data_IF_688250719852
#
_entry.id   IF_688250719852
#
_cell.length_a   1.000
_cell.length_b   1.000
_cell.length_c   1.000
_cell.angle_alpha   90.00
_cell.angle_beta   90.00
_cell.angle_gamma   90.00
#
_symmetry.space_group_name_H-M   'P 1'
#
loop_
_entity.id
_entity.type
_entity.pdbx_description
1 polymer ?
#
# COMPACT_ATOMS: atom_id res chain seq x y z
N UNK A 1 -22.42 -9.33 18.67
CA UNK A 1 -22.93 -8.17 18.27
C UNK A 1 -21.07 -7.77 18.06
N UNK A 2 -20.94 -7.79 16.84
CA UNK A 2 -19.77 -7.02 16.61
C UNK A 2 -19.75 -5.53 16.21
N UNK A 3 -19.30 -4.60 17.24
CA UNK A 3 -19.16 -3.18 17.05
C UNK A 3 -17.82 -2.75 16.52
N UNK A 4 -18.39 -3.09 14.91
CA UNK A 4 -16.96 -2.52 13.91
C UNK A 4 -16.63 -1.34 14.49
N UNK A 5 -15.64 -0.67 15.32
CA UNK A 5 -15.04 1.00 15.56
C UNK A 5 -14.35 1.45 13.82
N UNK A 6 -15.45 1.71 13.40
CA UNK A 6 -15.19 3.11 12.35
C UNK A 6 -14.41 4.09 12.74
N UNK A 7 -12.83 3.76 11.77
CA UNK A 7 -12.16 4.67 11.77
C UNK A 7 -12.73 6.41 11.49
N UNK A 8 -13.02 7.13 12.50
CA UNK A 8 -12.90 8.41 12.42
C UNK A 8 -11.82 9.35 11.61
N UNK A 9 -12.16 9.60 10.38
CA UNK A 9 -11.58 10.56 9.89
C UNK A 9 -11.83 12.23 10.01
N UNK A 10 -10.62 12.92 10.38
CA UNK A 10 -10.93 14.37 10.42
C UNK A 10 -10.74 14.85 9.24
N UNK A 11 -11.30 16.43 8.63
CA UNK A 11 -10.67 17.12 7.53
C UNK A 11 -9.48 17.10 7.09
N UNK A 12 -8.83 16.97 8.06
CA UNK A 12 -7.40 16.86 7.17
C UNK A 12 -6.79 15.65 6.78
N UNK A 13 -7.92 14.47 7.33
CA UNK A 13 -7.55 13.28 6.25
C UNK A 13 -8.28 12.75 5.06
N UNK A 14 -8.92 14.20 4.82
CA UNK A 14 -9.50 13.47 3.59
C UNK A 14 -9.18 14.65 1.96
N UNK A 15 -9.02 13.60 1.25
CA UNK A 15 -7.84 13.56 0.32
C UNK A 15 -8.43 13.52 -1.24
N UNK A 16 -9.43 14.57 -1.70
CA UNK A 16 -9.73 14.13 -2.96
C UNK A 16 -8.80 13.98 -4.18
N UNK A 17 -8.01 14.35 -4.02
CA UNK A 17 -7.18 14.68 -5.33
C UNK A 17 -6.96 13.19 -5.55
N UNK A 18 -7.06 12.34 -4.80
CA UNK A 18 -6.72 10.88 -5.35
C UNK A 18 -7.22 10.08 -6.31
N UNK A 19 -8.59 10.44 -6.10
CA UNK A 19 -9.33 10.05 -7.51
C UNK A 19 -8.85 10.39 -8.78
N UNK A 20 -8.05 11.25 -9.01
CA UNK A 20 -8.01 11.86 -10.03
C UNK A 20 -6.90 10.83 -10.80
N UNK A 21 -6.15 9.79 -10.14
CA UNK A 21 -5.38 8.91 -10.22
C UNK A 21 -5.62 7.76 -10.35
N UNK A 22 -7.17 7.44 -10.27
CA UNK A 22 -7.51 6.32 -10.37
C UNK A 22 -7.83 5.53 -11.66
N UNK A 23 -6.83 4.13 -11.71
CA UNK A 23 -7.19 3.31 -13.01
C UNK A 23 -7.74 2.63 -13.05
N UNK A 24 -8.59 1.95 -13.64
CA UNK A 24 -8.97 0.85 -13.65
C UNK A 24 -8.76 -0.50 -14.15
N UNK A 25 -8.45 -1.29 -13.57
CA UNK A 25 -7.08 -2.84 -14.20
C UNK A 25 -8.14 -3.94 -14.15
N UNK A 26 -7.93 -4.71 -14.76
CA UNK A 26 -8.26 -6.09 -14.88
C UNK A 26 -8.17 -7.03 -14.05
N UNK A 27 -6.67 -7.12 -13.52
CA UNK A 27 -5.67 -7.62 -12.60
C UNK A 27 -4.40 -7.02 -12.00
N UNK A 28 -4.56 -6.91 -10.39
CA UNK A 28 -3.25 -6.66 -9.77
C UNK A 28 -1.86 -7.32 -10.19
N UNK A 29 -1.04 -6.81 -10.00
CA UNK A 29 0.42 -7.18 -10.30
C UNK A 29 0.48 -8.41 -9.25
N UNK A 30 1.32 -9.37 -9.12
CA UNK A 30 1.21 -10.35 -8.43
C UNK A 30 2.68 -11.13 -7.95
N UNK A 31 3.52 -9.98 -8.20
CA UNK A 31 4.69 -10.76 -7.71
C UNK A 31 5.88 -9.01 -7.78
N UNK A 32 6.53 -8.82 -6.63
CA UNK A 32 7.69 -7.83 -6.73
C UNK A 32 7.74 -7.31 -8.03
N UNK A 33 8.58 -7.91 -8.99
CA UNK A 33 8.99 -7.36 -10.32
C UNK A 33 7.87 -6.04 -10.93
N UNK A 34 6.64 -6.99 -10.87
CA UNK A 34 5.66 -6.53 -11.83
C UNK A 34 4.78 -5.43 -10.71
N UNK A 35 5.25 -5.22 -9.51
CA UNK A 35 4.66 -4.28 -8.11
C UNK A 35 5.64 -3.14 -8.79
N UNK A 36 7.14 -3.33 -8.69
CA UNK A 36 7.81 -2.44 -8.40
C UNK A 36 7.85 -1.74 -10.27
N UNK A 37 7.63 -2.41 -11.09
CA UNK A 37 7.72 -1.73 -12.99
C UNK A 37 5.90 -0.98 -12.59
N UNK A 38 4.88 -1.32 -12.06
CA UNK A 38 4.00 -0.23 -12.06
C UNK A 38 3.76 0.61 -11.19
N UNK A 39 3.86 0.22 -10.09
CA UNK A 39 4.33 1.34 -9.58
C UNK A 39 5.28 2.89 -9.89
N UNK A 40 6.15 2.28 -10.35
CA UNK A 40 7.22 3.05 -11.47
C UNK A 40 6.37 4.12 -12.39
N UNK A 41 5.42 2.68 -12.99
CA UNK A 41 5.02 3.64 -14.12
C UNK A 41 4.30 4.89 -13.88
N UNK A 42 3.41 4.40 -12.69
CA UNK A 42 2.20 5.44 -12.32
C UNK A 42 2.69 6.73 -11.69
N UNK A 43 3.94 6.78 -11.46
CA UNK A 43 5.07 8.08 -10.59
C UNK A 43 4.06 8.51 -9.57
N UNK A 44 3.27 7.60 -8.57
CA UNK A 44 3.12 8.18 -7.61
C UNK A 44 3.50 9.49 -6.62
N UNK A 45 4.99 9.40 -6.71
CA UNK A 45 6.29 10.05 -5.88
C UNK A 45 6.20 11.63 -6.57
N UNK A 46 5.81 11.80 -7.45
CA UNK A 46 5.83 13.08 -8.45
C UNK A 46 4.28 13.97 -8.47
N UNK A 47 3.59 12.90 -8.81
CA UNK A 47 2.08 13.23 -8.36
C UNK A 47 1.37 12.91 -7.25
N UNK A 48 2.05 13.38 -6.28
CA UNK A 48 1.44 13.53 -4.81
C UNK A 48 -0.26 14.19 -5.22
N UNK A 49 -1.37 13.50 -5.05
CA UNK A 49 -2.55 14.21 -4.76
C UNK A 49 -3.19 14.69 -3.71
N UNK A 50 -2.01 14.48 -2.26
CA UNK A 50 -2.34 14.66 -0.98
C UNK A 50 -1.25 15.47 -0.60
N UNK A 51 -1.59 16.64 -0.28
CA UNK A 51 -0.47 18.12 0.19
C UNK A 51 0.58 17.24 1.07
N UNK A 52 0.59 17.09 2.04
CA UNK A 52 1.22 16.45 2.99
C UNK A 52 1.74 15.23 3.30
N UNK A 53 0.53 14.32 2.81
CA UNK A 53 1.16 12.55 2.98
C UNK A 53 1.66 12.42 1.50
N UNK A 54 3.16 12.10 1.29
CA UNK A 54 3.53 11.41 0.16
C UNK A 54 2.75 10.35 0.19
N UNK A 55 2.28 10.15 -1.62
CA UNK A 55 1.33 8.97 -1.69
C UNK A 55 2.15 8.11 -2.68
N UNK A 56 1.68 6.60 -2.21
CA UNK A 56 2.19 5.69 -2.87
C UNK A 56 1.71 4.77 -3.89
N UNK A 57 1.73 3.81 -4.77
CA UNK A 57 0.72 3.00 -5.56
C UNK A 57 0.63 2.10 -4.57
N UNK A 58 -1.06 1.70 -5.03
CA UNK A 58 -1.89 1.17 -4.39
C UNK A 58 -2.37 0.37 -5.51
N UNK A 59 -2.36 -1.19 -5.88
CA UNK A 59 -3.46 -2.10 -6.30
C UNK A 59 -4.57 -2.69 -5.44
N UNK A 60 -6.10 -2.06 -5.05
CA UNK A 60 -7.10 -2.57 -4.63
C UNK A 60 -8.42 -2.61 -4.76
N UNK A 61 -9.33 -2.78 -4.36
CA UNK A 61 -10.73 -3.04 -4.83
C UNK A 61 -11.45 -1.57 -4.59
N UNK A 62 -12.12 -1.48 -5.75
CA UNK A 62 -12.71 -0.37 -5.73
C UNK A 62 -14.20 -0.84 -6.31
N UNK A 63 -15.30 -0.41 -5.14
CA UNK A 63 -16.99 -0.86 -5.60
C UNK A 63 -16.60 -2.64 -5.97
N UNK A 64 -17.36 -2.83 -7.21
CA UNK A 64 -17.27 -4.31 -7.93
C UNK A 64 -15.63 -4.39 -8.81
N UNK A 65 -14.60 -3.63 -8.57
CA UNK A 65 -13.51 -3.52 -9.63
C UNK A 65 -12.10 -3.59 -9.38
N UNK A 66 -11.13 -3.69 -9.67
CA UNK A 66 -9.76 -3.25 -9.19
C UNK A 66 -9.26 -2.20 -10.03
N UNK A 67 -8.45 -1.28 -8.81
CA UNK A 67 -8.35 -0.11 -9.84
C UNK A 67 -6.55 -0.23 -9.07
N UNK A 68 -5.87 0.61 -9.73
CA UNK A 68 -4.72 1.05 -9.38
C UNK A 68 -4.68 2.75 -9.14
N UNK A 69 -3.86 3.21 -7.95
CA UNK A 69 -4.07 4.47 -7.36
C UNK A 69 -2.86 5.36 -6.94
N UNK A 70 -2.98 6.62 -6.34
CA UNK A 70 -1.89 6.80 -5.81
C UNK A 70 -2.66 7.61 -4.58
N UNK A 71 -2.06 7.11 -3.09
CA UNK A 71 -2.62 7.00 -2.22
C UNK A 71 -2.14 7.34 -0.89
N UNK A 72 -2.19 8.02 0.00
CA UNK A 72 -1.32 8.04 1.37
C UNK A 72 -1.00 6.70 1.82
N UNK A 73 -0.26 6.40 2.80
CA UNK A 73 0.17 4.97 3.50
C UNK A 73 -0.93 5.11 4.45
N UNK A 74 -1.24 4.24 4.93
CA UNK A 74 -2.53 4.05 5.78
C UNK A 74 -2.07 2.88 6.27
N UNK A 75 -2.22 3.11 7.78
CA UNK A 75 -2.08 1.58 8.45
C UNK A 75 -3.93 1.02 8.49
N UNK A 76 -3.60 -0.20 8.29
CA UNK A 76 -5.02 -1.20 8.12
C UNK A 76 -4.61 -1.97 9.53
N UNK A 77 -5.88 -2.37 10.35
CA UNK A 77 -6.41 -2.88 11.25
C UNK A 77 -7.26 -4.13 11.34
N UNK A 78 -7.42 -5.15 11.42
CA UNK A 78 -8.50 -6.11 11.97
C UNK A 78 -8.77 -7.47 11.05
N UNK A 79 -7.57 -7.92 10.42
CA UNK A 79 -7.72 -9.03 9.78
C UNK A 79 -8.11 -9.03 8.52
N UNK A 80 -8.49 -7.85 7.89
CA UNK A 80 -9.69 -8.16 6.36
C UNK A 80 -8.24 -7.40 5.48
N UNK A 81 -9.06 -6.93 4.32
CA UNK A 81 -8.66 -6.50 3.23
C UNK A 81 -8.69 -4.91 3.16
N UNK A 82 -8.04 -4.17 2.04
CA UNK A 82 -7.80 -3.01 2.03
C UNK A 82 -8.57 -2.78 1.17
N UNK A 83 -9.66 -1.72 0.99
CA UNK A 83 -10.53 -1.01 -0.26
C UNK A 83 -9.93 0.42 -0.27
N UNK A 84 -10.06 0.92 -1.54
CA UNK A 84 -9.88 2.22 -2.19
C UNK A 84 -11.48 3.15 -1.57
N UNK A 85 -11.12 4.16 -0.56
CA UNK A 85 -12.79 4.95 -0.33
C UNK A 85 -12.62 6.15 -1.12
N UNK A 86 -13.22 6.40 -2.09
CA UNK A 86 -13.97 8.02 -3.13
C UNK A 86 -14.10 9.31 -1.64
N UNK A 87 -14.68 8.53 -0.90
CA UNK A 87 -15.29 9.78 -0.02
C UNK A 87 -14.59 10.18 1.29
N UNK A 88 -13.05 9.23 1.12
CA UNK A 88 -11.85 10.36 1.80
C UNK A 88 -10.73 10.06 0.85
N UNK A 89 -10.75 9.75 -0.35
CA UNK A 89 -9.79 9.81 -0.85
C UNK A 89 -8.65 8.63 0.13
N UNK A 90 -8.74 7.23 0.85
CA UNK A 90 -8.07 6.90 0.56
C UNK A 90 -7.82 5.24 0.58
N UNK A 91 -6.79 4.72 0.91
CA UNK A 91 -7.24 3.21 0.79
C UNK A 91 -7.28 3.00 2.50
N UNK A 92 -8.53 2.05 2.82
CA UNK A 92 -9.39 1.99 4.51
C UNK A 92 -9.26 0.21 4.68
N UNK A 93 -9.64 -0.10 5.64
CA UNK A 93 -9.89 -1.22 5.99
C UNK A 93 -11.59 -1.44 5.31
N UNK A 94 -11.68 -2.99 4.56
CA UNK A 94 -12.92 -3.65 4.28
C UNK A 94 -13.35 -4.52 4.86
N UNK A 95 -14.06 -3.99 6.08
CA UNK A 95 -14.45 -5.06 7.61
C UNK A 95 -15.60 -6.37 7.16
N UNK A 96 -15.88 -6.07 5.49
CA UNK A 96 -16.82 -7.08 4.87
C UNK A 96 -15.83 -8.34 3.99
N UNK A 97 -15.26 -7.99 4.24
CA UNK A 97 -13.95 -9.01 3.67
C UNK A 97 -12.67 -8.98 4.43
N UNK A 98 -13.30 -10.31 5.57
CA UNK A 98 -11.79 -10.65 6.00
C UNK A 98 -11.09 -11.44 5.46
N UNK A 99 -9.80 -11.57 5.89
CA UNK A 99 -8.67 -12.14 5.08
C UNK A 99 -7.63 -12.69 6.08
N UNK A 100 -7.73 -14.16 5.66
CA UNK A 100 -7.11 -14.86 6.57
C UNK A 100 -5.00 -15.07 6.54
N UNK A 101 -4.97 -14.54 5.29
CA UNK A 101 -3.28 -14.66 5.29
C UNK A 101 -2.73 -13.35 5.81
N UNK A 102 -3.38 -12.08 6.05
CA UNK A 102 -3.11 -11.24 6.35
C UNK A 102 -3.12 -11.03 7.52
N UNK A 103 -1.95 -10.30 8.17
CA UNK A 103 -1.48 -9.76 9.56
C UNK A 103 -2.06 -8.70 10.19
N UNK A 104 -3.11 -9.41 11.55
CA UNK A 104 -3.24 -7.88 12.32
C UNK A 104 -3.32 -6.84 11.87
N UNK A 105 -2.35 -6.20 11.27
CA UNK A 105 -1.88 -4.91 11.13
C UNK A 105 -0.89 -4.62 9.82
N UNK A 106 -1.41 -4.13 9.23
CA UNK A 106 -0.28 -4.07 7.90
C UNK A 106 -0.26 -2.37 7.14
N UNK A 107 0.60 -1.77 6.29
CA UNK A 107 0.40 -0.94 5.57
C UNK A 107 -0.28 -1.32 4.64
N UNK A 108 -1.10 -0.16 4.06
CA UNK A 108 -2.11 -0.41 3.00
C UNK A 108 -1.66 -0.45 1.68
N UNK A 109 -0.11 -0.08 1.48
CA UNK A 109 0.39 -0.35 0.08
C UNK A 109 0.98 -2.06 0.05
N UNK A 110 1.20 -2.69 1.26
CA UNK A 110 1.19 -4.34 1.09
C UNK A 110 -0.10 -4.85 0.66
N UNK A 111 -1.07 -4.33 0.54
CA UNK A 111 -2.48 -4.81 0.62
C UNK A 111 -2.29 -6.18 -0.49
N UNK A 112 -1.60 -5.71 -1.75
CA UNK A 112 -1.62 -6.33 -3.12
C UNK A 112 -0.59 -7.60 -2.76
N UNK A 113 0.36 -7.76 -1.71
CA UNK A 113 0.89 -9.23 -1.40
C UNK A 113 -0.54 -10.33 -1.13
N UNK A 114 -1.77 -9.58 -0.57
CA UNK A 114 -2.51 -10.64 -0.26
C UNK A 114 -3.62 -11.11 -1.52
N UNK A 115 -3.19 -12.51 -2.02
CA UNK A 115 -3.97 -12.85 -3.22
C UNK A 115 -5.69 -12.39 -3.07
N UNK A 116 -6.05 -13.25 -1.93
CA UNK A 116 -7.25 -13.10 -1.27
C UNK A 116 -8.05 -11.78 -1.29
N UNK A 117 -7.42 -10.71 -1.57
CA UNK A 117 -8.01 -9.45 -1.34
C UNK A 117 -7.82 -8.90 -2.89
N UNK A 118 -7.31 -9.11 -3.62
CA UNK A 118 -6.96 -9.09 -5.28
C UNK A 118 -7.43 -9.70 -6.39
N UNK A 119 -8.19 -10.71 -5.76
CA UNK A 119 -8.92 -11.77 -6.76
C UNK A 119 -9.95 -10.92 -7.45
N UNK A 120 -10.22 -11.42 -9.09
CA UNK A 120 -11.17 -10.60 -9.42
C UNK A 120 -12.49 -10.96 -8.81
N UNK A 121 -13.34 -10.11 -8.83
CA UNK A 121 -15.01 -10.71 -8.43
C UNK A 121 -15.63 -11.54 -9.36
N UNK A 122 -15.93 -12.96 -8.86
CA UNK A 122 -16.53 -13.74 -10.16
C UNK A 122 -17.78 -13.04 -10.35
N UNK A 123 -18.04 -12.67 -11.43
CA UNK A 123 -19.09 -12.22 -12.06
C UNK A 123 -20.43 -13.01 -11.39
N UNK A 124 -21.19 -13.00 -10.94
CA UNK A 124 -22.49 -13.97 -11.37
C UNK A 124 -22.51 -14.37 -12.52
N UNK A 125 -22.57 -15.90 -12.70
CA UNK A 125 -22.59 -15.99 -14.48
C UNK A 125 -23.96 -15.98 -14.29
N UNK A 126 -24.63 -14.61 -14.98
CA UNK A 126 -25.73 -14.81 -16.00
C UNK A 126 -26.19 -16.16 -16.91
N UNK A 127 -26.45 -17.08 -16.20
CA UNK A 127 -27.27 -18.57 -17.01
C UNK A 127 -28.20 -17.50 -17.68
N UNK A 128 -28.26 -17.38 -19.06
CA UNK A 128 -28.97 -17.37 -19.93
C UNK A 128 -29.65 -19.01 -19.90
N UNK A 129 -30.13 -19.51 -19.07
CA UNK A 129 -30.78 -20.17 -19.23
C UNK A 129 -32.21 -19.97 -19.92
N UNK A 130 -31.85 -20.63 -21.19
CA UNK A 130 -32.96 -20.59 -22.07
C UNK A 130 -33.78 -22.10 -21.36
N UNK A 131 -34.70 -21.83 -20.41
CA UNK A 131 -35.46 -23.21 -20.05
C UNK A 131 -36.77 -23.26 -20.66
N UNK A 132 -36.83 -23.72 -21.98
CA UNK A 132 -37.81 -24.59 -22.31
C UNK A 132 -38.80 -24.85 -21.26
N UNK A 133 -39.77 -24.43 -21.04
CA UNK A 133 -40.74 -24.83 -20.33
C UNK A 133 -41.43 -26.19 -19.92
N UNK A 134 -41.19 -26.81 -19.61
CA UNK A 134 -41.94 -28.28 -18.98
C UNK A 134 -42.33 -28.10 -17.82
N UNK A 135 -43.49 -27.84 -16.96
CA UNK A 135 -44.40 -27.89 -16.15
C UNK A 135 -44.25 -29.60 -15.86
N UNK A 136 -43.78 -29.70 -14.45
CA UNK A 136 -45.09 -30.60 -13.59
C UNK A 136 -45.06 -29.71 -12.10
N UNK A 137 -46.16 -29.92 -12.12
CA UNK A 137 -46.81 -29.00 -10.65
C UNK A 137 -46.72 -29.99 -9.19
N UNK A 138 -45.92 -29.91 -8.64
CA UNK A 138 -45.75 -30.54 -7.32
C UNK A 138 -45.98 -29.34 -6.23
N UNK A 139 -47.31 -29.12 -5.70
CA UNK A 139 -47.58 -28.08 -4.77
C UNK A 139 -46.99 -28.47 -3.39
N UNK A 140 -46.00 -27.72 -3.00
CA UNK A 140 -45.27 -27.78 -1.80
C UNK A 140 -46.29 -26.56 -1.14
N UNK A 141 -47.18 -27.14 0.04
CA UNK A 141 -48.19 -26.05 0.70
C UNK A 141 -47.06 -25.75 1.94
N UNK A 142 -46.98 -24.51 2.11
CA UNK A 142 -46.34 -23.10 3.18
C UNK A 142 -46.94 -23.65 4.40
N UNK A 143 -45.73 -23.61 5.15
CA UNK A 143 -45.79 -23.49 6.95
C UNK A 143 -45.06 -22.70 7.26
N UNK A 144 -45.31 -21.39 7.47
CA UNK A 144 -44.87 -20.76 8.25
C UNK A 144 -45.92 -18.97 8.14
N UNK A 145 -47.42 -19.40 9.06
CA UNK A 145 -48.34 -18.70 9.20
C UNK A 145 -48.40 -18.94 10.98
N UNK A 146 -47.86 -18.61 11.91
CA UNK A 146 -48.48 -18.72 13.12
C UNK A 146 -48.13 -17.65 13.50
N UNK A 147 -48.78 -16.23 14.30
CA UNK A 147 -48.44 -15.50 15.20
C UNK A 147 -48.64 -15.87 16.75
N UNK A 148 -47.28 -15.65 17.42
CA UNK A 148 -47.36 -15.83 19.03
C UNK A 148 -48.07 -16.30 19.57
N UNK A 149 -47.46 -17.44 20.21
CA UNK A 149 -47.59 -17.34 21.78
C UNK A 149 -46.45 -18.38 22.38
N UNK A 150 -46.38 -18.10 23.68
CA UNK A 150 -45.51 -18.34 24.68
C UNK A 150 -45.32 -19.75 24.60
N UNK A 151 -43.97 -20.24 25.01
CA UNK A 151 -42.87 -21.73 25.36
C UNK A 151 -43.69 -22.89 25.15
N UNK A 152 -43.47 -23.69 24.36
CA UNK A 152 -43.18 -24.99 25.16
C UNK A 152 -42.21 -25.69 23.45
N UNK A 153 -40.39 -25.83 24.01
CA UNK A 153 -39.54 -26.76 23.34
C UNK A 153 -40.15 -28.07 23.35
N UNK A 154 -40.60 -28.42 21.61
CA UNK A 154 -40.31 -29.81 21.33
C UNK A 154 -41.35 -29.85 20.03
N UNK A 155 -39.84 -29.09 18.68
CA UNK A 155 -40.54 -30.04 17.44
C UNK A 155 -39.86 -30.06 16.37
N UNK A 156 -38.51 -30.92 16.34
CA UNK A 156 -38.28 -31.37 14.99
C UNK A 156 -37.15 -32.39 15.84
N UNK A 157 -37.69 -33.70 15.61
CA UNK A 157 -37.27 -35.14 15.74
C UNK A 157 -37.25 -35.75 14.35
N UNK A 158 -35.94 -36.53 14.02
CA UNK A 158 -36.14 -37.50 13.15
C UNK A 158 -36.41 -36.84 11.59
N UNK A 159 -35.55 -36.73 10.70
CA UNK A 159 -34.75 -37.09 10.36
C UNK A 159 -33.68 -37.86 9.51
N UNK A 160 -32.91 -39.04 9.20
CA UNK A 160 -32.22 -39.94 9.27
C UNK A 160 -31.00 -39.40 8.73
N UNK A 161 -29.56 -39.27 8.96
CA UNK A 161 -28.34 -40.33 9.07
C UNK A 161 -28.50 -40.58 7.65
N UNK A 162 -27.03 -40.22 7.43
CA UNK A 162 -26.29 -40.95 6.56
C UNK A 162 -24.72 -40.82 6.77
N UNK A 163 -23.78 -41.33 8.21
CA UNK A 163 -22.68 -41.51 8.75
C UNK A 163 -21.82 -41.80 7.05
N UNK A 164 -20.49 -41.22 6.69
CA UNK A 164 -19.44 -42.15 6.06
C UNK A 164 -18.29 -41.56 6.41
N UNK A 165 -18.13 -42.99 7.68
CA UNK A 165 -16.71 -42.56 8.00
C UNK A 165 -16.05 -43.78 7.34
N UNK A 166 -14.72 -42.63 6.45
CA UNK A 166 -13.53 -43.02 5.86
C UNK A 166 -12.46 -42.94 6.90
N UNK A 167 -11.70 -44.08 6.97
CA UNK A 167 -10.71 -44.62 8.27
C UNK A 167 -9.54 -44.67 7.15
N UNK A 168 -8.46 -43.79 8.01
CA UNK A 168 -6.72 -43.95 8.13
C UNK A 168 -6.25 -44.35 6.76
N UNK A 169 -5.38 -43.13 6.57
CA UNK A 169 -4.07 -43.62 6.34
C UNK A 169 -3.45 -42.99 7.27
N UNK A 170 -2.02 -43.66 8.03
CA UNK A 170 -1.17 -42.93 8.75
C UNK A 170 -0.30 -42.23 7.99
N UNK A 171 0.52 -41.16 8.09
CA UNK A 171 1.59 -40.67 7.11
C UNK A 171 2.84 -40.27 8.10
N UNK A 172 4.12 -40.37 7.76
CA UNK A 172 4.90 -40.82 8.95
C UNK A 172 5.34 -39.00 9.41
N UNK A 173 5.84 -39.16 10.97
CA UNK A 173 6.21 -38.10 11.66
C UNK A 173 7.96 -37.78 10.45
N UNK A 174 8.04 -36.82 9.89
CA UNK A 174 9.81 -36.39 9.75
C UNK A 174 10.02 -35.65 10.76
N UNK A 175 11.20 -35.99 11.69
CA UNK A 175 12.29 -35.44 12.54
C UNK A 175 12.51 -33.76 12.18
N UNK A 176 12.76 -33.41 13.73
CA UNK A 176 13.45 -32.28 13.35
C UNK A 176 14.90 -32.60 13.31
N UNK A 177 15.60 -31.64 12.34
CA UNK A 177 17.08 -31.63 12.19
C UNK A 177 17.50 -29.73 12.79
N UNK A 178 18.55 -30.75 13.19
CA UNK A 178 19.42 -29.44 14.07
C UNK A 178 20.25 -28.91 12.94
N UNK A 179 20.41 -27.72 12.80
CA UNK A 179 21.98 -27.70 12.86
C UNK A 179 21.57 -26.57 11.50
N UNK A 180 21.61 -25.25 11.40
CA UNK A 180 22.93 -24.36 11.42
C UNK A 180 22.55 -23.04 10.86
N UNK A 181 23.18 -22.56 12.16
CA UNK A 181 23.45 -20.88 12.18
C UNK A 181 24.48 -20.22 10.78
N UNK A 182 24.37 -19.07 10.13
CA UNK A 182 25.46 -18.35 10.29
C UNK A 182 25.30 -17.20 10.40
N UNK A 183 26.34 -16.59 11.20
CA UNK A 183 26.43 -15.25 11.78
C UNK A 183 27.30 -14.88 10.54
N UNK A 184 27.14 -13.86 9.47
CA UNK A 184 28.02 -13.56 8.83
C UNK A 184 28.19 -11.99 8.67
N UNK A 185 27.99 -10.56 9.46
CA UNK A 185 27.44 -9.57 8.94
C UNK A 185 28.39 -8.93 7.70
N UNK A 186 27.42 -9.00 6.26
CA UNK A 186 27.73 -8.22 4.95
C UNK A 186 27.52 -6.89 5.06
N UNK A 187 28.57 -6.32 5.25
CA UNK A 187 28.08 -4.77 4.81
C UNK A 187 28.26 -4.60 3.50
N UNK A 188 26.62 -4.21 3.22
CA UNK A 188 26.30 -4.25 2.22
C UNK A 188 27.08 -2.70 1.48
N UNK A 189 28.19 -2.80 0.59
CA UNK A 189 28.65 -2.15 -0.47
C UNK A 189 27.63 -1.37 -0.63
N UNK A 190 27.02 -0.03 -1.02
CA UNK A 190 26.30 0.59 -1.58
C UNK A 190 27.04 0.91 -2.95
N UNK A 191 26.81 0.10 -3.57
CA UNK A 191 27.30 0.76 -4.96
C UNK A 191 26.49 1.79 -5.78
N UNK A 192 26.86 2.79 -6.24
CA UNK A 192 26.98 4.52 -6.71
C UNK A 192 26.28 4.06 -7.56
N UNK A 193 24.79 4.30 -8.12
CA UNK A 193 24.03 4.41 -8.77
C UNK A 193 24.16 5.24 -9.85
N UNK A 194 23.96 5.14 -11.48
CA UNK A 194 24.63 5.65 -12.65
C UNK A 194 24.50 7.87 -11.98
N UNK A 195 22.96 7.68 -11.49
CA UNK A 195 23.15 9.00 -11.43
C UNK A 195 23.87 9.51 -10.16
N UNK A 196 24.14 8.61 -9.16
CA UNK A 196 25.12 9.61 -8.59
C UNK A 196 26.88 9.65 -8.94
N UNK A 197 26.85 8.82 -9.85
CA UNK A 197 28.04 9.16 -10.57
C UNK A 197 27.90 10.72 -11.91
N UNK A 198 26.88 10.36 -12.02
CA UNK A 198 26.63 12.32 -12.54
C UNK A 198 26.90 13.38 -11.72
N UNK A 199 26.21 13.36 -10.72
CA UNK A 199 26.52 14.32 -9.82
C UNK A 199 27.76 14.19 -9.17
N UNK A 200 28.49 13.50 -9.12
CA UNK A 200 30.50 13.57 -8.51
C UNK A 200 30.91 14.29 -10.04
N UNK A 201 30.78 13.51 -10.98
CA UNK A 201 31.09 14.33 -12.56
C UNK A 201 30.89 15.66 -12.25
N UNK A 202 29.56 16.57 -12.16
CA UNK A 202 29.42 17.67 -12.02
C UNK A 202 29.92 18.53 -10.96
N UNK A 203 30.18 18.05 -9.67
CA UNK A 203 30.72 18.49 -8.47
C UNK A 203 32.06 18.91 -8.96
N UNK A 204 32.67 17.62 -9.60
CA UNK A 204 34.18 18.03 -9.79
C UNK A 204 34.31 19.07 -10.99
N UNK A 205 33.46 18.99 -12.00
CA UNK A 205 33.96 20.07 -13.06
C UNK A 205 33.85 21.35 -12.33
N UNK A 206 32.52 21.80 -11.70
CA UNK A 206 32.38 22.91 -11.29
C UNK A 206 33.61 23.13 -10.09
N UNK A 207 33.76 22.24 -9.53
CA UNK A 207 35.28 23.20 -8.43
C UNK A 207 36.22 22.85 -9.28
N UNK A 208 36.79 22.49 -10.82
CA UNK A 208 37.51 22.98 -11.56
C UNK A 208 37.56 24.09 -11.74
N UNK A 209 36.25 24.47 -12.30
CA UNK A 209 36.32 25.65 -12.56
C UNK A 209 36.67 27.05 -11.94
N UNK A 210 35.88 26.81 -10.46
CA UNK A 210 36.13 27.91 -9.58
C UNK A 210 37.23 27.40 -9.09
N UNK A 211 38.18 26.63 -9.01
CA UNK A 211 39.96 26.87 -9.09
C UNK A 211 40.33 27.64 -10.13
N UNK A 212 40.25 27.39 -11.53
CA UNK A 212 40.76 27.85 -12.77
C UNK A 212 40.56 29.32 -12.96
N UNK A 213 39.27 29.83 -12.11
CA UNK A 213 38.96 31.24 -12.13
C UNK A 213 39.31 31.71 -10.82
N UNK A 214 39.53 31.18 -10.29
CA UNK A 214 40.86 31.79 -8.75
C UNK A 214 41.98 31.52 -8.92
N UNK A 215 42.67 30.78 -9.96
CA UNK A 215 43.97 30.81 -10.37
C UNK A 215 44.02 31.73 -11.16
N UNK A 216 43.34 32.26 -12.43
CA UNK A 216 43.26 33.36 -12.90
C UNK A 216 43.13 34.88 -12.39
N UNK A 217 42.37 34.89 -11.29
CA UNK A 217 41.93 36.03 -10.72
C UNK A 217 42.99 36.35 -9.74
N UNK A 218 43.82 35.39 -8.94
CA UNK A 218 45.23 35.30 -8.21
C UNK A 218 46.27 36.33 -9.10
N UNK A 219 46.64 35.93 -10.07
CA UNK A 219 47.32 36.17 -10.96
C UNK A 219 46.94 37.94 -11.76
N UNK A 220 45.96 38.18 -11.41
CA UNK A 220 45.49 39.37 -11.64
C UNK A 220 45.97 40.16 -10.55
N UNK A 221 45.68 39.63 -9.50
CA UNK A 221 45.62 40.63 -7.87
C UNK A 221 47.68 40.82 -7.85
N UNK A 222 48.61 40.13 -8.52
CA UNK A 222 49.80 40.45 -8.50
C UNK A 222 50.13 41.64 -9.55
N UNK A 223 49.31 41.51 -10.22
CA UNK A 223 49.63 43.35 -11.22
C UNK A 223 49.25 44.14 -10.87
N UNK A 224 48.24 44.37 -9.75
CA UNK A 224 47.34 45.35 -8.90
C UNK A 224 48.37 45.77 -7.47
N UNK A 225 49.58 45.89 -7.78
CA UNK A 225 50.30 46.69 -6.68
C UNK A 225 49.36 47.92 -6.12
N UNK A 226 48.37 47.97 -5.60
CA UNK A 226 47.97 49.38 -5.21
C UNK A 226 48.07 49.78 -3.98
N UNK A 227 48.84 50.36 -3.78
CA UNK A 227 48.74 51.08 -2.16
C UNK A 227 47.26 51.41 -1.86
N UNK A 228 46.50 50.51 -1.01
CA UNK A 228 45.56 51.15 -0.42
C UNK A 228 45.99 51.51 0.94
N UNK A 229 46.36 52.84 1.92
CA UNK A 229 46.77 53.62 2.78
C UNK A 229 46.12 52.98 3.58
N UNK A 230 47.19 52.67 4.94
CA UNK A 230 46.76 52.61 6.75
C UNK A 230 46.61 53.68 6.89
N UNK A 231 45.36 53.89 6.89
CA UNK A 231 44.73 55.30 7.78
C UNK A 231 44.38 54.39 9.27
N UNK A 232 45.56 55.41 9.99
CA UNK A 232 45.46 55.39 11.68
C UNK A 232 44.92 56.03 12.21
N UNK A 233 43.68 56.02 13.04
CA UNK A 233 42.54 56.58 13.25
C UNK A 233 43.05 56.66 15.14
N UNK A 234 43.94 58.04 14.94
CA UNK A 234 44.07 58.26 16.46
C UNK A 234 42.94 58.88 17.30
N UNK A 235 42.03 58.14 18.33
CA UNK A 235 41.34 58.55 19.09
C UNK A 235 41.81 59.09 20.33
N UNK A 236 41.77 60.60 20.36
CA UNK A 236 42.45 61.21 21.62
C UNK A 236 40.75 61.44 22.71
N UNK A 237 41.02 61.45 23.59
CA UNK A 237 39.98 61.74 24.55
C UNK A 237 40.43 62.80 25.61
N UNK A 238 39.73 63.58 26.27
CA UNK A 238 39.89 64.55 27.32
C UNK A 238 38.84 66.09 27.30
N UNK A 239 37.72 66.00 28.49
CA UNK A 239 37.99 66.52 29.34
C UNK A 239 38.16 68.07 29.13
N UNK A 240 37.14 68.27 29.61
CA UNK A 240 36.58 69.37 31.01
C UNK A 240 35.09 69.77 30.44
#
# INVERSE_FOLDING_TARGET
>A
MDIHRTKRFTKSDICHGTFATLETVERCPRNATDIERRSRGKKCDINSPCQEDPSVYHCVRYEDRLVEVCAPRGLITGNCCAVFNRGVGRVVEDYDKPCSECPFKYQSADSVRYNTCIEPIAKPQTHQTNIESTTPTEKFESCCNAKRDKRDATCCSKLNMSRNVNKGTDVPIMKAESGNQPTSNEKEQNFPTEETVTIIVLLLFACCLTLLTWRNWSRLRECSGMNIGRNTATKEIGTL
#
